data_IF_311666256050
#
_entry.id   IF_311666256050
#
_cell.length_a   1.000
_cell.length_b   1.000
_cell.length_c   1.000
_cell.angle_alpha   90.00
_cell.angle_beta   90.00
_cell.angle_gamma   90.00
#
_symmetry.space_group_name_H-M   'P 1'
#
loop_
_entity.id
_entity.type
_entity.pdbx_description
1 polymer ?
#
# COMPACT_ATOMS: atom_id res chain seq x y z
N UNK A 1 6.04 6.63 12.38
CA UNK A 1 6.63 5.54 11.20
C UNK A 1 7.10 4.14 11.97
N UNK A 2 7.63 4.53 12.96
CA UNK A 2 8.20 3.45 13.63
C UNK A 2 7.48 2.39 14.11
N UNK A 3 5.88 2.56 14.95
CA UNK A 3 5.14 1.97 15.11
C UNK A 3 4.28 1.68 13.59
N UNK A 4 3.87 1.84 12.96
CA UNK A 4 3.47 1.55 11.79
C UNK A 4 4.15 0.26 10.94
N UNK A 5 5.79 0.38 10.90
CA UNK A 5 6.53 -0.86 10.94
C UNK A 5 6.39 -1.95 11.66
N UNK A 6 6.26 -1.90 13.00
CA UNK A 6 6.01 -2.59 14.01
C UNK A 6 4.99 -3.54 13.80
N UNK A 7 4.10 -2.83 13.76
CA UNK A 7 2.74 -3.36 13.79
C UNK A 7 2.08 -3.66 12.31
N UNK A 8 2.40 -3.34 11.51
CA UNK A 8 2.11 -4.18 10.17
C UNK A 8 3.07 -5.14 9.28
N UNK A 9 4.13 -5.28 10.24
CA UNK A 9 4.93 -6.76 10.72
C UNK A 9 4.41 -7.53 11.31
N UNK A 10 3.85 -7.38 12.57
CA UNK A 10 3.47 -8.08 13.21
C UNK A 10 2.30 -8.92 13.00
N UNK A 11 1.31 -7.91 12.12
CA UNK A 11 0.06 -8.59 11.44
C UNK A 11 0.61 -9.65 10.03
N UNK A 12 1.30 -8.97 9.74
CA UNK A 12 2.13 -9.80 8.22
C UNK A 12 2.38 -11.56 8.69
N UNK A 13 2.91 -11.43 10.28
CA UNK A 13 3.30 -12.84 10.57
C UNK A 13 1.99 -13.51 11.19
N UNK A 14 1.10 -12.80 11.13
CA UNK A 14 -0.33 -13.70 12.20
C UNK A 14 -0.95 -13.84 11.20
N UNK A 15 -1.13 -12.87 9.91
CA UNK A 15 -1.80 -14.10 8.67
C UNK A 15 -1.28 -15.12 7.73
N UNK A 16 0.10 -14.57 7.81
CA UNK A 16 0.46 -15.03 6.86
C UNK A 16 0.10 -15.25 5.37
N UNK A 17 -0.51 -14.00 5.18
CA UNK A 17 -1.10 -14.61 3.77
C UNK A 17 0.15 -14.14 2.68
N UNK A 18 -0.63 -14.93 1.28
CA UNK A 18 -0.16 -15.35 0.43
C UNK A 18 0.04 -13.71 -0.77
N UNK A 19 1.24 -14.06 -1.76
CA UNK A 19 0.73 -12.74 -2.35
C UNK A 19 0.49 -13.14 -3.85
N UNK A 20 -0.02 -12.13 -4.51
CA UNK A 20 -0.74 -12.22 -5.52
C UNK A 20 -0.28 -13.11 -6.67
N UNK A 21 1.01 -13.34 -6.53
CA UNK A 21 1.49 -14.25 -8.07
C UNK A 21 1.54 -15.57 -7.69
N UNK A 22 1.35 -15.69 -6.09
CA UNK A 22 1.48 -17.31 -5.80
C UNK A 22 -0.57 -17.33 -5.96
N UNK A 23 -0.88 -16.84 -5.26
CA UNK A 23 -2.12 -17.20 -5.25
C UNK A 23 -3.36 -16.68 -6.50
N UNK A 24 -2.76 -16.18 -7.65
CA UNK A 24 -3.57 -16.25 -9.13
C UNK A 24 -2.94 -17.95 -9.44
N UNK A 25 -1.61 -18.02 -9.45
CA UNK A 25 -0.90 -19.31 -9.92
C UNK A 25 -1.30 -21.12 -9.15
N UNK A 26 -1.96 -20.36 -8.16
CA UNK A 26 -1.98 -21.97 -7.38
C UNK A 26 -3.85 -21.18 -7.40
N UNK A 27 -4.68 -20.77 -7.78
CA UNK A 27 -6.02 -20.65 -7.52
C UNK A 27 -6.44 -21.73 -7.40
N UNK A 28 -6.52 -22.86 -8.44
CA UNK A 28 -6.84 -23.99 -8.76
C UNK A 28 -5.55 -25.13 -7.84
N UNK A 29 -6.54 -25.35 -7.05
CA UNK A 29 -5.59 -27.10 -6.25
C UNK A 29 -5.33 -27.83 -6.71
N UNK A 30 -5.58 -28.07 -8.20
CA UNK A 30 -4.84 -28.84 -9.35
C UNK A 30 -3.15 -28.42 -9.64
N UNK A 31 -3.12 -26.97 -9.33
CA UNK A 31 -1.81 -26.45 -9.81
C UNK A 31 -1.18 -25.69 -8.47
N UNK A 32 0.37 -25.73 -8.63
CA UNK A 32 1.42 -25.97 -7.63
C UNK A 32 2.28 -26.19 -7.72
N UNK A 33 3.50 -26.55 -6.51
CA UNK A 33 4.41 -27.21 -6.22
C UNK A 33 3.94 -28.66 -5.56
N UNK A 34 2.84 -28.54 -4.65
CA UNK A 34 2.32 -29.35 -4.06
C UNK A 34 -0.11 -29.83 -4.00
N UNK A 35 -0.26 -29.71 -5.22
CA UNK A 35 -1.24 -29.91 -5.70
C UNK A 35 -2.53 -31.21 -4.35
N UNK A 36 -3.70 -30.20 -4.15
CA UNK A 36 -4.33 -31.07 -3.64
C UNK A 36 -5.21 -31.92 -4.29
N UNK A 37 -6.21 -31.65 -4.98
CA UNK A 37 -6.67 -32.47 -6.14
C UNK A 37 -6.17 -32.10 -7.32
N UNK A 38 -7.31 -32.99 -7.82
CA UNK A 38 -7.02 -33.51 -9.66
C UNK A 38 -7.98 -33.06 -10.11
N UNK A 39 -7.87 -32.17 -10.97
CA UNK A 39 -8.68 -31.37 -12.08
C UNK A 39 -8.07 -31.54 -13.43
N UNK A 40 -9.03 -31.74 -14.78
CA UNK A 40 -8.64 -31.45 -15.84
C UNK A 40 -9.40 -30.24 -16.49
N UNK A 41 -10.00 -29.40 -16.01
CA UNK A 41 -9.97 -27.96 -16.17
C UNK A 41 -9.36 -27.14 -15.20
N UNK A 42 -8.75 -26.27 -15.78
CA UNK A 42 -8.28 -25.13 -14.60
C UNK A 42 -9.23 -24.01 -14.79
N UNK A 43 -9.68 -23.74 -13.06
CA UNK A 43 -10.39 -22.71 -12.94
C UNK A 43 -9.85 -21.35 -13.64
N UNK A 44 -11.44 -20.76 -14.27
CA UNK A 44 -10.96 -19.25 -14.95
C UNK A 44 -10.58 -18.77 -13.71
N UNK A 45 -10.54 -18.49 -12.82
CA UNK A 45 -9.84 -17.63 -11.95
C UNK A 45 -8.47 -17.99 -11.27
N UNK A 46 -7.67 -19.16 -12.25
CA UNK A 46 -6.22 -19.24 -11.97
C UNK A 46 -5.66 -18.83 -13.14
N UNK A 47 -4.28 -18.25 -13.20
CA UNK A 47 -3.47 -18.29 -14.22
C UNK A 47 -1.92 -18.81 -14.23
N UNK A 48 -1.87 -20.04 -14.48
CA UNK A 48 -0.52 -20.69 -13.64
C UNK A 48 0.47 -19.57 -14.33
N UNK A 49 0.58 -18.45 -15.81
CA UNK A 49 1.65 -18.15 -16.02
C UNK A 49 1.72 -16.60 -15.47
N UNK A 50 0.76 -16.29 -14.85
CA UNK A 50 0.69 -14.87 -14.55
C UNK A 50 1.74 -14.65 -14.05
N UNK A 51 2.09 -13.11 -14.58
CA UNK A 51 3.58 -12.00 -13.76
C UNK A 51 2.81 -10.88 -13.27
N UNK A 52 3.52 -10.68 -12.33
CA UNK A 52 3.37 -9.38 -12.27
C UNK A 52 4.41 -8.29 -12.49
N UNK A 53 3.87 -7.02 -12.21
CA UNK A 53 5.12 -6.11 -12.96
C UNK A 53 6.02 -6.00 -11.61
N UNK A 54 5.87 -6.18 -10.71
CA UNK A 54 6.62 -6.91 -9.84
C UNK A 54 7.50 -5.15 -8.74
N UNK A 55 7.74 -5.47 -7.93
CA UNK A 55 8.79 -3.95 -7.32
C UNK A 55 9.84 -3.88 -8.26
N UNK A 56 10.09 -2.87 -8.84
CA UNK A 56 11.48 -2.22 -9.02
C UNK A 56 12.56 -2.32 -8.36
N UNK A 57 13.52 -3.41 -9.46
CA UNK A 57 14.85 -3.36 -9.34
C UNK A 57 15.32 -2.21 -9.74
N UNK A 58 15.20 -1.13 -9.41
CA UNK A 58 16.12 -0.02 -9.82
C UNK A 58 17.23 0.87 -10.13
N UNK A 59 17.88 0.80 -10.77
CA UNK A 59 19.36 0.81 -10.85
C UNK A 59 20.05 -0.11 -11.25
N UNK A 60 19.40 -1.13 -11.22
CA UNK A 60 20.54 -2.62 -11.44
C UNK A 60 19.66 -3.72 -12.56
N UNK A 61 20.20 -4.43 -13.11
CA UNK A 61 19.90 -5.20 -14.62
C UNK A 61 18.99 -6.51 -14.05
N UNK A 62 18.90 -7.05 -12.75
CA UNK A 62 18.08 -7.66 -11.99
C UNK A 62 16.41 -7.55 -12.61
N UNK A 63 16.35 -8.69 -12.25
CA UNK A 63 14.18 -8.66 -12.75
C UNK A 63 13.95 -7.82 -11.32
N UNK A 64 12.49 -7.40 -11.63
CA UNK A 64 11.67 -6.98 -10.95
C UNK A 64 11.25 -8.44 -9.86
N UNK A 65 10.79 -8.33 -8.88
CA UNK A 65 10.60 -9.12 -7.72
C UNK A 65 8.94 -8.96 -7.08
N UNK A 66 8.75 -10.43 -6.08
CA UNK A 66 8.22 -9.93 -5.10
C UNK A 66 8.72 -9.98 -3.32
N UNK A 67 8.36 -9.08 -2.64
CA UNK A 67 8.84 -8.89 -1.62
C UNK A 67 8.68 -9.84 -0.80
N UNK A 68 10.19 -10.22 -0.20
CA UNK A 68 9.77 -12.15 0.70
C UNK A 68 9.69 -11.88 2.03
N UNK A 69 8.33 -11.30 2.34
CA UNK A 69 7.35 -11.58 3.78
C UNK A 69 6.20 -11.51 3.27
N UNK A 70 4.74 -12.02 3.58
CA UNK A 70 3.46 -12.11 3.80
C UNK A 70 2.73 -10.88 3.25
N UNK A 71 1.53 -11.24 2.77
CA UNK A 71 1.21 -9.43 2.23
C UNK A 71 0.64 -9.05 2.81
N UNK A 72 -0.62 -9.24 3.49
CA UNK A 72 -1.75 -8.67 4.22
C UNK A 72 -0.70 -8.27 5.72
N UNK A 73 -1.14 -6.97 6.49
CA UNK A 73 -1.50 -5.78 5.52
C UNK A 73 -0.15 -5.20 4.78
N UNK A 74 -0.11 -4.25 3.56
CA UNK A 74 0.47 -3.91 2.94
C UNK A 74 1.24 -2.45 3.63
N UNK A 75 2.75 -3.30 4.21
CA UNK A 75 3.72 -2.23 4.76
C UNK A 75 3.67 -0.36 4.03
N UNK A 76 4.13 -0.62 2.53
CA UNK A 76 3.35 0.94 1.99
C UNK A 76 2.41 1.85 2.71
N UNK A 77 1.24 0.76 2.39
CA UNK A 77 -0.11 1.58 3.12
C UNK A 77 0.00 1.95 4.13
N UNK A 78 0.55 1.06 4.96
CA UNK A 78 0.68 1.44 6.98
C UNK A 78 1.65 2.95 6.51
N UNK A 79 2.98 2.64 6.04
CA UNK A 79 3.81 4.00 6.30
C UNK A 79 3.26 4.51 5.99
N UNK A 80 2.53 5.10 3.84
CA UNK A 80 2.43 6.15 4.03
C UNK A 80 1.37 6.83 4.45
N UNK A 81 -0.03 5.89 4.99
CA UNK A 81 -0.72 6.56 5.64
C UNK A 81 -0.57 6.74 7.03
N UNK A 82 -0.12 6.58 7.95
CA UNK A 82 0.80 6.92 8.94
C UNK A 82 1.81 8.51 8.70
N UNK A 83 2.78 8.28 7.94
CA UNK A 83 3.10 9.64 7.95
C UNK A 83 2.68 10.60 7.53
N UNK A 84 1.57 10.39 6.46
CA UNK A 84 1.13 11.71 5.88
C UNK A 84 -0.58 11.88 6.58
N UNK A 85 -0.83 11.16 7.35
CA UNK A 85 -2.14 11.60 8.06
C UNK A 85 -1.27 12.01 9.82
N UNK A 86 -0.46 11.94 10.52
CA UNK A 86 0.61 12.23 10.90
C UNK A 86 0.78 13.99 10.79
N UNK A 87 1.20 14.40 9.33
CA UNK A 87 0.98 15.75 8.87
C UNK A 87 0.11 16.02 8.44
N UNK A 88 -1.14 15.36 8.47
CA UNK A 88 -2.47 16.19 8.19
C UNK A 88 -2.81 16.93 9.65
N UNK A 89 -2.96 15.59 10.86
CA UNK A 89 -2.62 15.98 12.23
C UNK A 89 -2.13 17.31 12.77
N UNK A 90 -0.66 17.08 12.26
CA UNK A 90 0.43 18.56 12.68
C UNK A 90 0.03 19.66 12.35
N UNK A 91 -0.43 19.95 11.06
CA UNK A 91 -1.23 21.09 10.08
C UNK A 91 -2.72 21.53 10.85
N UNK A 92 -3.37 20.41 11.57
CA UNK A 92 -5.09 20.82 12.30
C UNK A 92 -5.88 20.58 11.37
N UNK A 93 -5.37 19.70 10.08
CA UNK A 93 -6.92 18.76 9.93
C UNK A 93 -7.11 17.79 11.36
N UNK A 94 -8.10 17.64 11.53
CA UNK A 94 -9.45 17.03 12.60
C UNK A 94 -8.92 15.35 12.79
N UNK A 95 -9.01 15.09 13.88
CA UNK A 95 -8.75 13.63 14.20
C UNK A 95 -10.21 12.89 13.21
N UNK A 96 -9.76 12.07 13.25
CA UNK A 96 -10.84 10.83 11.73
C UNK A 96 -11.21 11.90 10.70
N UNK A 97 -10.47 13.20 10.69
CA UNK A 97 -11.17 13.45 8.95
C UNK A 97 -10.36 12.77 7.87
N UNK A 98 -10.78 12.13 7.37
CA UNK A 98 -10.75 11.01 6.22
C UNK A 98 -11.23 11.51 4.47
N UNK A 99 -11.03 13.04 4.52
CA UNK A 99 -11.81 13.96 3.50
C UNK A 99 -9.84 14.35 2.72
N UNK A 100 -10.54 15.12 1.32
CA UNK A 100 -9.62 15.93 0.58
C UNK A 100 -9.07 17.12 1.46
N UNK A 101 -7.43 17.22 1.35
CA UNK A 101 -6.82 18.51 2.02
C UNK A 101 -6.27 19.28 1.00
N UNK A 102 -6.52 20.19 1.58
CA UNK A 102 -5.35 21.87 0.43
C UNK A 102 -3.63 21.48 0.93
N UNK A 103 -3.14 20.56 1.95
CA UNK A 103 -1.59 20.95 2.48
C UNK A 103 -0.90 20.48 1.32
N UNK A 104 -1.15 20.04 -0.04
CA UNK A 104 -0.06 19.84 -0.93
C UNK A 104 -0.71 21.60 -1.91
N UNK A 105 -1.64 22.16 -1.98
CA UNK A 105 -1.45 23.01 -3.00
C UNK A 105 -0.70 24.02 -3.04
N UNK A 106 -0.22 24.17 -4.86
CA UNK A 106 0.63 24.61 -5.50
C UNK A 106 2.05 24.12 -5.29
N UNK A 107 1.93 22.70 -4.73
CA UNK A 107 3.34 22.15 -4.72
C UNK A 107 3.50 21.03 -5.42
N UNK A 108 5.05 20.84 -6.26
CA UNK A 108 5.57 19.39 -7.30
C UNK A 108 6.01 18.88 -6.77
N UNK A 109 5.88 17.79 -7.04
CA UNK A 109 6.52 16.28 -6.43
C UNK A 109 7.22 15.25 -7.37
N UNK A 110 8.01 15.03 -7.20
CA UNK A 110 8.78 14.21 -8.45
C UNK A 110 9.32 12.72 -7.36
N UNK A 111 9.38 11.72 -8.17
CA UNK A 111 10.14 10.46 -7.21
C UNK A 111 10.93 10.13 -7.73
N UNK A 112 12.08 9.64 -7.63
CA UNK A 112 13.33 8.83 -7.36
C UNK A 112 12.93 7.51 -8.45
N UNK A 113 12.14 7.35 -8.56
CA UNK A 113 11.39 6.49 -9.24
C UNK A 113 11.00 6.52 -11.35
N UNK A 114 10.80 8.01 -10.89
CA UNK A 114 10.54 8.61 -12.35
C UNK A 114 11.16 10.16 -12.14
N UNK A 115 12.31 10.50 -12.15
CA UNK A 115 13.01 11.49 -11.79
C UNK A 115 13.84 11.88 -13.50
N UNK A 116 13.69 11.02 -14.31
CA UNK A 116 14.73 11.44 -15.67
C UNK A 116 15.99 10.89 -15.32
N UNK A 117 16.78 10.00 -14.36
CA UNK A 117 18.23 9.48 -13.84
C UNK A 117 17.72 8.04 -13.70
N UNK A 118 17.21 7.86 -12.68
CA UNK A 118 16.51 6.08 -12.44
C UNK A 118 16.51 5.66 -13.66
N UNK A 119 17.25 4.19 -13.80
CA UNK A 119 17.08 3.52 -14.65
C UNK A 119 16.03 2.27 -14.24
N UNK A 120 15.70 1.47 -15.35
CA UNK A 120 14.90 0.29 -15.10
C UNK A 120 16.24 -1.01 -15.28
N UNK A 121 15.17 -2.26 -15.07
CA UNK A 121 15.80 -3.43 -14.97
C UNK A 121 16.44 -4.14 -16.54
N UNK A 122 16.37 -2.86 -17.50
CA UNK A 122 16.72 -3.01 -18.43
C UNK A 122 17.87 -2.09 -19.18
N UNK A 123 18.39 -0.84 -17.89
CA UNK A 123 19.15 -0.34 -18.41
C UNK A 123 18.32 1.44 -18.99
N UNK A 124 17.14 0.75 -18.99
CA UNK A 124 16.11 2.04 -19.78
C UNK A 124 15.84 3.38 -19.08
N UNK A 125 16.68 4.50 -18.96
CA UNK A 125 16.04 5.82 -18.40
C UNK A 125 14.64 5.99 -18.00
N UNK A 126 14.18 6.25 -16.84
CA UNK A 126 12.16 5.97 -16.78
C UNK A 126 12.48 7.36 -16.87
N UNK A 127 11.18 7.81 -17.40
CA UNK A 127 10.76 9.37 -17.29
C UNK A 127 10.74 10.33 -16.60
N UNK A 128 11.11 11.69 -16.25
CA UNK A 128 10.89 12.71 -15.22
C UNK A 128 9.22 12.86 -15.58
N UNK A 129 8.44 12.36 -14.11
CA UNK A 129 7.21 12.53 -13.81
C UNK A 129 6.86 13.66 -12.82
N UNK A 130 6.62 15.10 -13.22
CA UNK A 130 5.88 15.66 -12.47
C UNK A 130 4.30 15.75 -12.17
N UNK A 131 4.55 15.39 -10.54
CA UNK A 131 3.33 15.03 -10.34
C UNK A 131 2.56 16.43 -9.41
N UNK A 132 1.51 16.89 -9.19
CA UNK A 132 0.89 17.69 -8.18
C UNK A 132 0.25 17.03 -7.44
N UNK A 133 -0.85 17.15 -6.71
CA UNK A 133 -2.03 16.25 -5.96
C UNK A 133 -2.72 17.35 -5.29
N UNK A 134 -3.85 17.27 -6.46
CA UNK A 134 -4.80 18.50 -6.26
C UNK A 134 -5.65 18.36 -4.66
N UNK A 135 -5.90 16.87 -4.47
CA UNK A 135 -6.57 16.81 -2.87
C UNK A 135 -5.54 16.74 -1.83
N UNK A 136 -4.35 17.02 -2.12
CA UNK A 136 -3.94 16.98 -0.92
C UNK A 136 -3.09 15.85 -0.35
N UNK A 137 -2.62 15.67 0.61
CA UNK A 137 -1.94 14.92 1.28
C UNK A 137 -3.25 13.28 1.46
N UNK A 138 -4.17 13.48 1.46
CA UNK A 138 -5.11 12.80 1.58
C UNK A 138 -4.83 11.61 0.08
N UNK A 139 -4.66 12.69 -0.95
CA UNK A 139 -4.57 11.72 -2.68
C UNK A 139 -3.76 11.06 -2.47
N UNK A 140 -2.05 11.21 -2.00
CA UNK A 140 -0.98 10.70 -1.68
C UNK A 140 -1.20 9.65 -0.58
N UNK A 141 -2.32 9.69 0.42
CA UNK A 141 -2.24 8.12 1.09
C UNK A 141 -3.16 7.09 -0.05
N UNK A 142 -4.29 7.60 -0.44
CA UNK A 142 -4.97 6.80 -0.58
C UNK A 142 -4.17 6.11 -2.08
N UNK A 143 -3.15 7.23 -2.58
CA UNK A 143 -2.58 6.98 -4.26
C UNK A 143 -1.35 5.97 -4.12
N UNK A 144 -0.52 5.90 -2.58
CA UNK A 144 0.33 5.04 -2.04
C UNK A 144 -0.27 4.15 -1.89
N UNK A 145 -1.20 3.55 -1.09
CA UNK A 145 -2.30 2.44 -0.19
C UNK A 145 -2.30 1.85 -1.92
N UNK A 146 -3.04 2.34 -3.08
CA UNK A 146 -3.43 1.62 -4.30
C UNK A 146 -2.10 1.24 -5.37
N UNK A 147 -0.87 2.25 -5.21
CA UNK A 147 -0.36 2.08 -6.33
C UNK A 147 0.37 0.18 -6.08
N UNK A 148 0.25 -0.39 -4.94
CA UNK A 148 1.19 -1.68 -4.60
C UNK A 148 0.57 -3.06 -5.93
N UNK A 149 -0.88 -1.92 -6.06
CA UNK A 149 -2.15 -2.76 -6.53
C UNK A 149 -1.78 -3.16 -8.15
N UNK A 150 -1.42 -2.14 -8.34
CA UNK A 150 -0.78 -1.67 -9.98
C UNK A 150 0.90 -2.49 -9.89
N UNK A 151 1.51 -2.72 -8.96
CA UNK A 151 2.87 -3.42 -9.05
C UNK A 151 2.92 -4.72 -9.21
N UNK A 152 1.30 -5.15 -8.87
CA UNK A 152 0.69 -6.90 -8.86
C UNK A 152 1.33 -7.38 -6.96
N UNK A 153 1.99 -6.85 -6.40
CA UNK A 153 2.49 -7.37 -5.40
C UNK A 153 1.69 -7.13 -4.11
N UNK A 154 0.39 -6.37 -4.09
CA UNK A 154 -0.30 -6.78 -3.24
C UNK A 154 -1.95 -6.67 -3.63
N UNK A 155 -2.81 -7.29 -2.89
CA UNK A 155 -3.95 -7.36 -3.03
C UNK A 155 -4.91 -5.72 -2.81
N UNK A 156 -6.10 -5.72 -3.20
CA UNK A 156 -6.46 -4.32 -3.08
C UNK A 156 -6.44 -3.92 -1.37
N UNK A 157 -7.50 -5.31 -1.11
CA UNK A 157 -7.82 -5.30 0.48
C UNK A 157 -6.22 -5.27 1.63
N UNK A 158 -5.33 -5.56 1.15
CA UNK A 158 -3.56 -4.92 1.83
C UNK A 158 -3.65 -3.63 1.78
N UNK A 159 -4.23 -3.07 1.37
CA UNK A 159 -4.35 -1.48 1.55
C UNK A 159 -5.59 -0.90 1.97
N UNK A 160 -7.19 -1.48 1.39
CA UNK A 160 -8.22 -1.19 2.24
C UNK A 160 -9.13 -1.53 1.41
N UNK A 161 -10.37 -2.02 2.32
CA UNK A 161 -11.46 -2.85 1.54
C UNK A 161 -12.24 -1.84 0.43
N UNK A 162 -12.58 -2.72 -0.43
CA UNK A 162 -13.12 -1.62 -1.52
C UNK A 162 -14.72 -1.32 -1.61
N UNK A 163 -15.19 -0.59 -2.09
CA UNK A 163 -16.80 -0.21 -2.63
C UNK A 163 -17.00 -1.08 -3.69
N UNK A 164 -18.46 -1.18 -4.52
CA UNK A 164 -18.57 -1.83 -5.55
C UNK A 164 -18.47 -1.07 -6.66
N UNK A 165 -18.03 0.14 -6.40
CA UNK A 165 -17.87 1.46 -7.96
C UNK A 165 -16.31 1.39 -7.64
N UNK A 166 -15.51 0.23 -7.19
CA UNK A 166 -13.74 0.26 -6.94
C UNK A 166 -13.03 1.53 -6.10
N UNK A 167 -13.84 2.58 -5.48
CA UNK A 167 -13.61 3.56 -4.23
C UNK A 167 -12.76 2.79 -3.13
N UNK A 168 -11.96 3.37 -2.38
CA UNK A 168 -11.39 3.28 -0.94
C UNK A 168 -12.89 2.93 -0.22
N UNK A 169 -13.23 1.62 0.51
CA UNK A 169 -13.70 1.96 1.70
C UNK A 169 -13.29 1.49 3.08
N UNK A 170 -12.94 2.81 3.53
CA UNK A 170 -12.31 2.87 4.80
C UNK A 170 -12.90 2.64 6.51
N UNK A 171 -14.36 2.33 6.06
CA UNK A 171 -14.98 2.02 6.90
C UNK A 171 -15.16 0.24 7.83
N UNK A 172 -14.95 -0.04 6.60
CA UNK A 172 -14.28 -1.77 6.92
C UNK A 172 -14.03 -1.91 7.55
N UNK A 173 -14.99 -2.98 8.40
CA UNK A 173 -14.20 -3.60 9.72
C UNK A 173 -13.86 -5.52 9.65
N UNK A 174 -13.51 -6.03 9.42
CA UNK A 174 -13.20 -7.36 10.17
C UNK A 174 -14.55 -7.48 11.00
N UNK A 175 -14.71 -8.91 11.75
CA UNK A 175 -15.45 -9.41 12.33
C UNK A 175 -15.82 -8.85 13.98
N UNK A 176 -14.09 -8.74 14.52
CA UNK A 176 -13.63 -8.51 15.31
C UNK A 176 -13.73 -6.63 15.95
N UNK A 177 -14.27 -6.22 14.19
CA UNK A 177 -13.70 -4.35 14.63
C UNK A 177 -12.64 -4.42 14.12
N UNK A 178 -11.84 -5.11 13.77
CA UNK A 178 -10.44 -4.16 13.31
C UNK A 178 -10.72 -3.79 12.01
N UNK A 179 -10.06 -2.67 11.52
CA UNK A 179 -9.88 -2.27 10.20
C UNK A 179 -9.15 -2.69 9.25
N UNK A 180 -9.68 -2.88 8.11
CA UNK A 180 -9.71 -4.24 7.03
C UNK A 180 -8.11 -3.13 6.15
N UNK A 181 -6.90 -3.57 6.00
CA UNK A 181 -5.79 -3.00 5.30
C UNK A 181 -4.90 -2.03 6.13
N UNK A 182 -4.18 -2.05 5.39
CA UNK A 182 -2.68 -1.18 5.61
C UNK A 182 -2.98 0.38 5.86
N UNK A 183 -3.57 1.37 5.25
CA UNK A 183 -4.19 2.37 5.41
C UNK A 183 -4.96 3.31 6.55
N UNK A 184 -6.45 2.15 7.07
CA UNK A 184 -6.86 2.38 8.02
C UNK A 184 -6.25 2.18 9.14
N UNK A 185 -5.15 1.03 9.05
CA UNK A 185 -3.84 0.37 10.46
C UNK A 185 -3.12 1.74 10.46
N UNK A 186 -2.54 2.37 9.64
CA UNK A 186 -1.70 3.75 9.80
C UNK A 186 -2.59 4.93 9.84
N UNK A 187 -3.67 5.19 9.60
CA UNK A 187 -4.14 6.47 10.02
C UNK A 187 -4.25 6.24 11.78
N UNK A 188 -5.01 4.84 12.13
CA UNK A 188 -5.23 4.83 13.59
C UNK A 188 -4.24 4.82 14.17
N UNK A 189 -2.82 4.31 14.24
CA UNK A 189 -1.93 4.33 14.24
C UNK A 189 -1.12 6.11 14.88
N UNK A 190 -1.67 6.70 13.95
CA UNK A 190 -1.13 8.40 13.89
C UNK A 190 -1.99 9.27 14.78
N UNK A 191 -2.90 8.68 14.86
CA UNK A 191 -4.03 9.25 15.39
C UNK A 191 -3.99 8.88 17.21
N UNK A 192 -3.59 7.74 17.14
CA UNK A 192 -3.34 7.19 18.95
C UNK A 192 -2.33 7.67 19.15
N UNK A 193 -0.85 8.11 18.38
CA UNK A 193 0.34 8.67 18.95
C UNK A 193 -0.13 10.04 19.01
N UNK A 194 -0.84 10.76 18.52
CA UNK A 194 -1.10 12.49 18.49
C UNK A 194 -2.00 12.46 19.44
N UNK A 195 -2.98 11.59 20.16
CA UNK A 195 -3.67 11.60 21.22
C UNK A 195 -2.89 11.45 21.89
N UNK A 196 -1.69 10.69 22.33
CA UNK A 196 -0.79 10.50 23.14
C UNK A 196 -0.07 11.70 24.01
N UNK A 197 0.35 12.23 22.64
CA UNK A 197 0.93 13.69 23.08
C UNK A 197 0.24 14.95 23.02
N UNK A 198 -1.24 14.33 23.64
CA UNK A 198 -1.77 15.50 23.80
C UNK A 198 -2.98 16.37 22.86
N UNK A 199 -2.37 15.93 21.84
CA UNK A 199 -2.85 16.86 20.50
C UNK A 199 -1.70 17.90 20.09
N UNK A 200 -0.89 17.99 20.83
CA UNK A 200 0.36 18.83 20.48
C UNK A 200 1.41 17.86 19.57
N UNK A 201 1.30 18.73 18.26
CA UNK A 201 2.13 18.26 17.45
C UNK A 201 3.47 19.33 17.64
N UNK A 202 5.25 18.86 17.19
CA UNK A 202 5.86 19.94 17.46
C UNK A 202 5.38 20.91 16.93
N UNK A 203 5.94 21.70 18.07
CA UNK A 203 4.83 23.49 17.08
C UNK A 203 6.18 24.17 16.52
N UNK A 204 5.44 24.18 15.27
CA UNK A 204 5.82 24.48 14.43
C UNK A 204 7.37 26.11 14.95
N UNK A 205 8.26 25.43 14.43
CA UNK A 205 9.24 26.94 14.77
C UNK A 205 8.92 27.81 14.21
N UNK A 206 8.88 29.02 15.09
CA UNK A 206 7.98 30.46 15.31
C UNK A 206 8.91 30.87 13.73
#
# INVERSE_FOLDING_TARGET
>A
MADAGILAWEQKYIYELWRPVVGIREHDESMGPEPTESDNDISDNCDPLWLPLGAPNSNSNKKNFTPPFPAYPSGHATFGAAALHMTRLFYGVPIGDKKPDNLFNGLDFVSDEFNGITTDNKGTVRPRHLRNFPDGLWQMIIENGRSRVYLGVHWVFDAFAVKDNGTPDLTKTDKEGNPIGGVPLGINIAEDIYLAGGGKGPKKSK
#
